data_IF_214618656725
#
_entry.id   IF_214618656725
#
_cell.length_a   1.000
_cell.length_b   1.000
_cell.length_c   1.000
_cell.angle_alpha   90.00
_cell.angle_beta   90.00
_cell.angle_gamma   90.00
#
_symmetry.space_group_name_H-M   'P 1'
#
loop_
_entity.id
_entity.type
_entity.pdbx_description
1 polymer ?
#
# COMPACT_ATOMS: atom_id res chain seq x y z
N UNK A 1 -8.71 0.92 8.26
CA UNK A 1 -8.67 1.03 6.54
C UNK A 1 -8.48 0.07 6.32
N UNK A 2 -8.62 -0.26 5.11
CA UNK A 2 -8.59 -1.92 4.15
C UNK A 2 -7.78 -1.73 2.82
N UNK A 3 -6.95 -2.61 2.90
CA UNK A 3 -5.85 -2.22 1.74
C UNK A 3 -5.95 -3.33 0.67
N UNK A 4 -6.48 -3.29 -0.50
CA UNK A 4 -6.24 -4.09 -1.52
C UNK A 4 -5.46 -4.35 -2.30
N UNK A 5 -5.07 -5.32 -2.89
CA UNK A 5 -3.87 -5.38 -3.21
C UNK A 5 -3.61 -5.05 -4.80
N UNK A 6 -4.58 -4.60 -5.20
CA UNK A 6 -4.69 -3.86 -7.15
C UNK A 6 -4.56 -2.33 -7.06
N UNK A 7 -4.49 -2.34 -8.53
CA UNK A 7 -3.98 -0.89 -8.67
C UNK A 7 -6.13 -0.40 -8.18
N UNK A 8 -5.95 1.22 -8.34
CA UNK A 8 -6.92 1.66 -8.22
C UNK A 8 -8.28 1.76 -9.04
N UNK A 9 -7.61 1.97 -10.43
CA UNK A 9 -8.58 1.54 -11.46
C UNK A 9 -9.32 0.22 -11.89
N UNK A 10 -8.36 -1.13 -11.75
CA UNK A 10 -9.23 -1.95 -11.28
C UNK A 10 -10.07 -2.11 -10.50
N UNK A 11 -10.07 -1.84 -8.93
CA UNK A 11 -11.11 -2.31 -7.80
C UNK A 11 -11.93 -1.29 -8.70
N UNK A 12 -11.89 -0.10 -9.25
CA UNK A 12 -13.23 1.15 -10.06
C UNK A 12 -13.75 0.33 -10.51
N UNK A 13 -12.94 0.13 -11.10
CA UNK A 13 -14.22 -0.89 -12.73
C UNK A 13 -14.80 -2.26 -12.34
N UNK A 14 -14.51 -2.97 -11.46
CA UNK A 14 -14.71 -4.35 -10.58
C UNK A 14 -15.86 -3.79 -9.96
N UNK A 15 -16.29 -2.35 -9.34
CA UNK A 15 -16.79 -2.33 -7.92
C UNK A 15 -18.06 -1.22 -9.25
N UNK A 16 -17.83 -0.76 -10.30
CA UNK A 16 -18.43 -0.33 -11.66
C UNK A 16 -19.53 -1.61 -11.88
N UNK A 17 -18.83 -2.54 -12.54
CA UNK A 17 -19.23 -3.57 -13.31
C UNK A 17 -20.61 -4.26 -11.83
N UNK A 18 -19.74 -4.59 -10.70
CA UNK A 18 -20.71 -5.07 -9.98
C UNK A 18 -22.37 -4.55 -9.58
N UNK A 19 -21.94 -2.90 -9.67
CA UNK A 19 -23.06 -1.85 -9.00
C UNK A 19 -23.65 -1.84 -10.48
N UNK A 20 -23.31 -2.06 -11.90
CA UNK A 20 -24.05 -1.60 -12.88
C UNK A 20 -25.02 -2.92 -13.30
N UNK A 21 -24.70 -4.31 -12.37
CA UNK A 21 -25.39 -5.60 -12.64
C UNK A 21 -26.11 -5.63 -11.14
N UNK A 22 -26.13 -5.02 -10.66
CA UNK A 22 -26.96 -4.81 -9.27
C UNK A 22 -28.03 -3.86 -9.58
N UNK A 23 -27.64 -2.79 -9.96
CA UNK A 23 -28.62 -1.45 -10.34
C UNK A 23 -29.45 -2.24 -11.29
N UNK A 24 -29.43 -2.90 -12.41
CA UNK A 24 -30.20 -3.82 -13.46
C UNK A 24 -30.82 -4.63 -12.54
N UNK A 25 -30.93 -5.20 -11.89
CA UNK A 25 -31.23 -6.72 -10.97
C UNK A 25 -32.55 -5.73 -10.23
N UNK A 26 -31.93 -4.21 -9.56
CA UNK A 26 -32.58 -3.80 -8.60
C UNK A 26 -34.02 -3.03 -9.48
N UNK A 27 -33.79 -2.22 -10.41
CA UNK A 27 -34.61 -1.89 -11.67
C UNK A 27 -35.73 -2.87 -12.41
N UNK A 28 -35.21 -3.72 -12.51
CA UNK A 28 -36.16 -4.84 -12.93
C UNK A 28 -37.19 -5.74 -11.45
N UNK A 29 -36.65 -5.92 -10.49
CA UNK A 29 -37.38 -5.80 -9.53
C UNK A 29 -38.31 -5.10 -9.08
N UNK A 30 -37.94 -3.71 -9.14
CA UNK A 30 -39.08 -2.48 -8.80
C UNK A 30 -40.08 -2.45 -10.21
N UNK A 31 -39.58 -2.73 -11.22
CA UNK A 31 -40.74 -2.73 -12.40
C UNK A 31 -41.94 -3.83 -11.78
N UNK A 32 -41.43 -4.97 -11.89
CA UNK A 32 -42.16 -6.05 -11.61
C UNK A 32 -43.13 -5.94 -10.41
N UNK A 33 -42.64 -4.99 -9.26
CA UNK A 33 -43.27 -4.90 -7.71
C UNK A 33 -44.52 -3.77 -8.56
N UNK A 34 -44.12 -2.71 -9.36
CA UNK A 34 -44.92 -1.90 -9.96
C UNK A 34 -45.97 -2.92 -10.61
N UNK A 35 -45.88 -3.31 -11.65
CA UNK A 35 -47.03 -4.10 -12.67
C UNK A 35 -47.33 -5.12 -11.50
N UNK A 36 -46.92 -5.91 -10.44
CA UNK A 36 -47.62 -6.46 -9.33
C UNK A 36 -48.96 -5.66 -8.78
N UNK A 37 -48.49 -4.65 -8.63
CA UNK A 37 -49.69 -3.52 -7.29
C UNK A 37 -50.23 -2.99 -8.71
N UNK A 38 -50.58 -3.18 -9.74
CA UNK A 38 -51.17 -2.91 -10.79
C UNK A 38 -52.02 -3.93 -11.45
N UNK A 39 -51.67 -4.84 -11.21
CA UNK A 39 -52.21 -6.51 -11.64
C UNK A 39 -53.30 -6.44 -10.19
N UNK A 40 -53.07 -6.10 -9.12
CA UNK A 40 -53.28 -6.73 -7.96
C UNK A 40 -54.67 -5.38 -8.06
N UNK A 41 -54.39 -4.08 -8.64
CA UNK A 41 -55.70 -3.19 -8.42
C UNK A 41 -56.88 -3.42 -9.51
N UNK A 42 -56.19 -3.97 -10.85
CA UNK A 42 -56.94 -4.50 -11.89
C UNK A 42 -57.82 -5.99 -10.93
N UNK A 43 -57.59 -6.66 -10.16
CA UNK A 43 -57.91 -8.12 -9.70
C UNK A 43 -59.16 -7.28 -8.90
N UNK A 44 -58.81 -6.28 -8.20
CA UNK A 44 -59.82 -5.47 -7.11
C UNK A 44 -61.08 -4.91 -8.05
N UNK A 45 -61.18 -4.37 -9.61
CA UNK A 45 -61.96 -3.89 -9.95
C UNK A 45 -61.32 -2.25 -10.42
N UNK A 46 -60.47 -2.14 -9.76
CA UNK A 46 -60.04 -0.39 -9.69
C UNK A 46 -59.47 -0.37 -11.33
N UNK A 47 -59.43 0.88 -11.65
CA UNK A 47 -59.09 1.32 -12.80
C UNK A 47 -57.51 1.80 -12.94
N UNK A 48 -56.72 1.89 -13.85
CA UNK A 48 -55.40 2.02 -13.74
C UNK A 48 -54.79 3.06 -14.87
N UNK A 49 -54.53 4.52 -14.91
CA UNK A 49 -53.98 4.88 -15.51
C UNK A 49 -52.59 4.50 -16.28
N UNK A 50 -52.56 4.40 -17.77
CA UNK A 50 -51.16 3.74 -17.94
C UNK A 50 -50.59 4.75 -18.15
N UNK A 51 -50.72 6.40 -18.30
CA UNK A 51 -49.78 7.65 -18.36
C UNK A 51 -49.32 7.71 -16.85
N UNK A 52 -50.54 7.04 -16.14
CA UNK A 52 -49.48 7.13 -14.58
C UNK A 52 -48.94 6.25 -14.37
N UNK A 53 -49.12 5.11 -14.67
CA UNK A 53 -48.09 4.09 -14.77
C UNK A 53 -46.70 4.13 -15.39
N UNK A 54 -46.65 4.70 -16.58
CA UNK A 54 -45.99 5.20 -17.42
C UNK A 54 -44.72 6.27 -16.44
N UNK A 55 -45.34 7.25 -16.15
CA UNK A 55 -44.47 7.83 -15.48
C UNK A 55 -44.15 7.69 -13.63
N UNK A 56 -44.67 6.92 -13.51
CA UNK A 56 -44.33 5.57 -12.10
C UNK A 56 -42.97 5.04 -12.64
N UNK A 57 -42.08 4.42 -13.70
CA UNK A 57 -42.00 3.32 -14.06
C UNK A 57 -40.79 4.58 -14.84
N UNK A 58 -41.29 6.04 -15.40
CA UNK A 58 -40.18 7.07 -15.54
C UNK A 58 -39.47 7.15 -14.43
N UNK A 59 -40.13 7.36 -13.01
CA UNK A 59 -39.41 7.78 -12.09
C UNK A 59 -38.34 6.98 -11.46
N UNK A 60 -39.01 5.47 -11.55
CA UNK A 60 -38.29 4.43 -10.75
C UNK A 60 -36.75 4.40 -11.32
N UNK A 61 -36.96 4.32 -12.68
CA UNK A 61 -35.88 4.26 -13.68
C UNK A 61 -35.07 5.84 -12.82
N UNK A 62 -35.22 6.48 -12.93
CA UNK A 62 -34.57 8.18 -13.12
C UNK A 62 -33.76 7.82 -10.93
N UNK A 63 -34.95 7.20 -10.29
CA UNK A 63 -34.12 7.35 -8.91
C UNK A 63 -33.03 6.52 -8.56
N UNK A 64 -33.80 5.40 -9.34
CA UNK A 64 -32.45 3.73 -9.39
C UNK A 64 -30.92 4.74 -10.05
N UNK A 65 -31.30 4.62 -11.18
CA UNK A 65 -29.81 5.14 -11.99
C UNK A 65 -29.23 7.00 -10.88
N UNK A 66 -30.00 7.65 -10.08
CA UNK A 66 -29.58 8.62 -9.55
C UNK A 66 -28.55 7.93 -8.51
N UNK A 67 -29.60 7.12 -7.94
CA UNK A 67 -29.19 6.54 -6.33
C UNK A 67 -27.71 6.24 -6.52
N UNK A 68 -27.30 5.10 -7.72
CA UNK A 68 -26.14 4.21 -8.53
C UNK A 68 -25.16 5.39 -8.75
N UNK A 69 -25.69 6.25 -9.40
CA UNK A 69 -24.49 7.44 -9.78
C UNK A 69 -24.19 7.68 -8.34
N UNK A 70 -24.90 7.99 -7.39
CA UNK A 70 -24.46 8.92 -5.55
C UNK A 70 -23.47 7.30 -5.35
N UNK A 71 -23.71 5.94 -5.57
CA UNK A 71 -23.05 5.47 -4.27
C UNK A 71 -21.37 5.00 -5.60
N UNK A 72 -21.28 5.66 -6.83
CA UNK A 72 -20.03 5.20 -8.04
C UNK A 72 -19.47 6.50 -7.28
N UNK A 73 -20.06 7.54 -7.20
CA UNK A 73 -19.28 8.61 -6.78
C UNK A 73 -18.94 8.46 -5.19
N UNK A 74 -19.57 8.14 -4.29
CA UNK A 74 -18.67 7.90 -2.99
C UNK A 74 -17.49 7.12 -2.99
N UNK A 75 -17.91 5.78 -3.63
CA UNK A 75 -16.98 5.21 -4.01
C UNK A 75 -15.69 5.35 -4.35
N UNK A 76 -15.35 6.23 -5.67
CA UNK A 76 -14.58 7.10 -6.30
C UNK A 76 -13.93 7.96 -5.53
N UNK A 77 -15.04 8.44 -4.41
CA UNK A 77 -14.04 9.68 -3.43
C UNK A 77 -13.08 9.12 -2.65
N UNK A 78 -13.68 7.66 -1.88
CA UNK A 78 -12.89 6.78 -0.77
C UNK A 78 -12.28 6.03 -1.22
N UNK A 79 -11.85 6.31 -2.53
CA UNK A 79 -10.30 4.43 -3.03
C UNK A 79 -9.79 5.60 -3.07
N UNK A 80 -8.49 5.83 -2.32
CA UNK A 80 -7.75 6.36 -2.28
C UNK A 80 -6.75 5.58 -2.74
N UNK A 81 -5.85 5.44 -3.66
CA UNK A 81 -4.12 4.70 -4.38
C UNK A 81 -3.46 4.52 -3.04
N UNK A 82 -2.77 4.10 -2.84
CA UNK A 82 -2.12 3.79 -1.53
C UNK A 82 -0.72 2.85 -2.28
N UNK A 83 0.25 2.64 -1.80
CA UNK A 83 1.37 1.70 -1.98
C UNK A 83 1.54 0.83 -0.81
N UNK A 84 1.41 -0.11 -1.23
CA UNK A 84 1.74 -1.37 -0.57
C UNK A 84 2.95 -2.22 0.11
N UNK A 85 3.70 -1.55 0.94
CA UNK A 85 5.30 -2.09 1.19
C UNK A 85 5.16 -3.83 1.33
N UNK A 86 5.65 -4.61 0.44
CA UNK A 86 6.29 -5.98 0.30
C UNK A 86 7.78 -6.12 0.35
N UNK A 87 7.88 -6.98 1.69
CA UNK A 87 9.60 -7.92 1.73
C UNK A 87 9.62 -8.71 1.14
N UNK A 88 10.18 -8.39 0.00
CA UNK A 88 11.12 -9.67 -1.12
C UNK A 88 12.52 -10.25 -0.90
N UNK A 89 12.58 -11.46 0.16
CA UNK A 89 13.74 -11.79 -0.42
C UNK A 89 14.43 -11.93 -1.60
N UNK A 90 15.79 -11.69 -1.43
CA UNK A 90 16.59 -11.74 -2.63
C UNK A 90 17.74 -12.12 -2.48
N UNK A 91 18.67 -12.60 -3.25
CA UNK A 91 20.09 -12.71 -3.16
C UNK A 91 21.08 -11.60 -2.95
N UNK A 92 21.75 -11.29 -2.30
CA UNK A 92 22.28 -9.68 -2.29
C UNK A 92 23.67 -10.32 -2.58
N UNK A 93 24.83 -9.04 -2.05
CA UNK A 93 25.56 -8.91 -1.27
C UNK A 93 25.47 -7.54 0.21
N UNK A 94 25.51 -8.09 1.25
CA UNK A 94 25.36 -7.49 2.42
C UNK A 94 26.09 -6.45 2.84
N UNK A 95 27.35 -5.49 2.83
CA UNK A 95 28.00 -4.53 3.53
C UNK A 95 27.47 -4.37 5.08
N UNK A 96 28.05 -5.06 5.92
CA UNK A 96 28.29 -4.66 7.27
C UNK A 96 28.97 -4.16 8.26
N UNK A 97 28.90 -3.71 9.22
CA UNK A 97 30.21 -3.89 10.31
C UNK A 97 30.90 -5.00 10.87
N UNK A 98 32.16 -5.33 11.05
CA UNK A 98 32.66 -6.74 11.86
C UNK A 98 31.98 -6.55 13.15
N UNK A 99 31.41 -5.88 14.02
CA UNK A 99 30.57 -6.13 15.07
C UNK A 99 29.42 -7.09 14.84
N UNK A 100 28.73 -6.95 13.43
CA UNK A 100 27.63 -7.65 13.42
C UNK A 100 27.66 -9.11 12.57
N UNK A 101 28.69 -9.07 11.66
CA UNK A 101 29.26 -10.11 10.74
C UNK A 101 30.64 -9.32 10.40
N UNK A 102 31.19 -11.18 10.69
CA UNK A 102 32.62 -11.24 10.33
C UNK A 102 32.63 -11.70 8.52
N UNK A 103 32.48 -11.15 7.96
CA UNK A 103 32.45 -11.37 6.43
C UNK A 103 33.58 -10.22 5.81
N UNK A 104 34.26 -11.24 4.85
CA UNK A 104 35.99 -10.85 4.37
C UNK A 104 35.96 -9.29 3.90
N UNK A 105 36.99 -8.76 4.21
CA UNK A 105 37.12 -7.45 3.18
C UNK A 105 36.78 -7.66 2.11
N UNK A 106 36.33 -7.71 1.50
CA UNK A 106 35.90 -7.55 0.12
C UNK A 106 36.15 -6.53 -0.55
N UNK A 107 36.70 -6.92 -2.11
CA UNK A 107 37.08 -5.67 -3.24
C UNK A 107 36.15 -6.46 -4.24
N UNK A 108 34.96 -6.54 -4.09
CA UNK A 108 34.22 -6.88 -5.12
C UNK A 108 33.45 -5.20 -5.59
N UNK A 109 32.83 -4.99 -6.82
CA UNK A 109 32.23 -3.94 -7.23
C UNK A 109 31.17 -3.86 -6.83
N UNK A 110 30.09 -4.46 -6.64
CA UNK A 110 28.83 -4.70 -5.74
C UNK A 110 28.96 -3.89 -4.29
N UNK A 111 30.39 -4.54 -3.47
CA UNK A 111 30.73 -3.76 -2.19
C UNK A 111 31.07 -2.15 -2.43
N UNK A 112 31.90 -2.18 -3.64
CA UNK A 112 32.71 -0.73 -3.65
C UNK A 112 31.06 0.13 -4.13
N UNK A 113 30.20 -0.28 -4.70
CA UNK A 113 28.64 0.08 -5.36
C UNK A 113 27.83 0.57 -3.51
N UNK A 114 27.77 -0.34 -3.57
CA UNK A 114 27.42 0.26 -1.80
C UNK A 114 27.74 1.19 -0.89
N UNK A 115 29.02 0.89 -0.70
CA UNK A 115 29.89 1.93 -0.15
C UNK A 115 29.55 3.40 -0.55
N UNK A 116 29.84 3.77 -2.12
CA UNK A 116 30.05 5.01 -2.43
C UNK A 116 28.43 5.52 -2.68
N UNK A 117 27.81 4.75 -2.43
CA UNK A 117 26.15 5.03 -3.02
C UNK A 117 25.42 5.12 -1.15
N UNK A 118 25.80 4.89 -0.47
CA UNK A 118 25.78 4.84 0.61
C UNK A 118 26.71 5.45 1.75
N UNK A 119 27.31 6.53 1.49
CA UNK A 119 28.24 7.64 2.24
C UNK A 119 27.25 8.87 1.96
N UNK A 120 27.26 9.43 2.85
CA UNK A 120 26.52 10.86 3.54
C UNK A 120 27.85 12.28 3.71
N UNK A 121 28.13 13.13 3.05
CA UNK A 121 28.90 14.18 3.93
C UNK A 121 27.64 15.54 4.63
N UNK A 122 28.14 15.63 5.58
CA UNK A 122 27.15 16.64 6.49
C UNK A 122 28.64 17.87 6.81
N UNK A 123 28.77 18.81 6.45
CA UNK A 123 30.12 20.10 6.76
C UNK A 123 31.71 18.68 6.70
N UNK A 124 32.47 18.90 7.52
CA UNK A 124 33.46 17.99 7.39
C UNK A 124 33.73 16.50 8.06
N UNK A 125 32.19 15.96 8.44
CA UNK A 125 32.10 15.06 8.88
C UNK A 125 31.33 13.91 7.34
N UNK A 126 32.45 12.77 7.39
CA UNK A 126 31.72 11.45 6.28
C UNK A 126 30.75 10.40 6.88
N UNK A 127 29.56 10.55 6.94
CA UNK A 127 28.92 9.61 7.45
C UNK A 127 28.52 8.50 6.70
N UNK A 128 29.63 6.91 6.71
CA UNK A 128 28.85 5.85 6.20
C UNK A 128 27.72 5.00 6.46
N UNK A 129 26.85 4.56 5.71
CA UNK A 129 25.59 3.88 6.32
C UNK A 129 26.03 2.22 5.74
N UNK A 130 25.61 0.88 6.24
CA UNK A 130 25.95 -0.32 5.64
C UNK A 130 24.56 -0.29 4.91
N UNK A 131 24.50 -1.01 4.28
CA UNK A 131 23.71 -1.36 2.87
C UNK A 131 23.65 -2.78 1.95
N UNK A 132 22.70 -2.93 1.34
CA UNK A 132 22.79 -4.45 0.32
C UNK A 132 22.34 -3.71 -0.80
N UNK A 133 23.26 -4.80 -1.84
CA UNK A 133 22.80 -4.69 -2.98
C UNK A 133 22.66 -5.80 -3.44
N UNK A 134 20.89 -5.66 -4.35
CA UNK A 134 20.63 -6.72 -4.71
C UNK A 134 21.39 -7.61 -6.11
N UNK A 135 21.42 -8.62 -5.95
CA UNK A 135 22.32 -9.35 -7.20
C UNK A 135 21.34 -9.62 -8.64
N UNK A 136 19.86 -9.70 -8.34
CA UNK A 136 18.38 -9.16 -9.36
C UNK A 136 18.35 -8.15 -9.75
N UNK A 137 18.16 -7.39 -9.08
CA UNK A 137 17.63 -5.65 -9.61
C UNK A 137 18.38 -4.86 -9.64
N UNK A 138 20.21 -5.00 -9.39
CA UNK A 138 21.38 -4.26 -9.31
C UNK A 138 20.90 -2.95 -8.41
N UNK A 139 20.38 -2.84 -7.72
CA UNK A 139 19.41 -1.56 -6.66
C UNK A 139 20.97 -1.69 -5.33
N UNK A 140 21.06 -1.32 -5.02
CA UNK A 140 21.30 -0.88 -3.72
C UNK A 140 20.21 0.05 -2.75
N UNK A 141 20.45 -0.66 -1.46
CA UNK A 141 19.69 0.06 -0.65
C UNK A 141 20.79 0.38 0.83
N UNK A 142 20.30 0.96 1.28
CA UNK A 142 21.39 2.21 2.57
C UNK A 142 20.45 1.90 3.84
N UNK A 143 21.08 1.51 5.05
CA UNK A 143 20.40 1.96 6.09
C UNK A 143 20.06 3.48 6.07
N UNK A 144 18.89 3.55 7.45
CA UNK A 144 18.41 4.88 7.62
C UNK A 144 19.55 5.43 8.23
N UNK A 145 20.03 4.77 9.26
CA UNK A 145 21.37 5.51 10.56
C UNK A 145 22.53 5.25 9.79
N UNK A 146 23.46 6.36 10.42
CA UNK A 146 24.88 5.73 10.20
C UNK A 146 25.43 5.11 10.42
N UNK A 147 26.36 4.06 10.18
CA UNK A 147 27.23 3.18 11.08
C UNK A 147 28.76 3.02 11.13
N UNK A 148 29.24 4.20 10.50
CA UNK A 148 30.41 5.15 10.93
C UNK A 148 30.71 6.58 10.52
N UNK A 149 31.13 6.95 11.95
CA UNK A 149 31.04 8.60 11.46
C UNK A 149 32.85 9.26 11.16
N UNK A 150 33.33 9.46 10.66
CA UNK A 150 34.91 10.31 10.67
C UNK A 150 35.23 11.72 9.76
N UNK A 151 36.48 12.19 10.03
CA UNK A 151 36.54 13.07 8.92
C UNK A 151 37.24 12.99 8.31
N UNK A 152 37.97 13.56 7.19
CA UNK A 152 38.51 13.31 6.33
C UNK A 152 40.12 13.86 6.94
N UNK A 153 40.08 14.76 7.30
CA UNK A 153 41.56 15.51 7.55
C UNK A 153 41.44 16.07 9.02
N UNK A 154 41.12 15.52 10.30
CA UNK A 154 42.67 15.50 11.84
C UNK A 154 43.00 13.82 12.06
N UNK A 155 44.41 14.03 11.31
CA UNK A 155 45.36 13.07 11.91
C UNK A 155 45.83 14.23 13.57
N UNK A 156 45.12 13.52 14.72
CA UNK A 156 45.41 13.86 16.01
C UNK A 156 46.76 12.94 16.48
N UNK A 157 47.92 13.98 16.50
CA UNK A 157 49.22 13.61 17.24
C UNK A 157 48.89 13.41 18.27
N UNK A 158 49.41 12.02 19.08
CA UNK A 158 49.24 11.70 20.22
C UNK A 158 50.44 10.59 20.72
N UNK A 159 51.38 11.06 21.80
CA UNK A 159 52.54 10.29 22.34
C UNK A 159 52.16 8.38 22.71
N UNK A 160 52.51 7.78 22.04
CA UNK A 160 51.83 6.51 22.58
C UNK A 160 51.99 6.08 23.76
N UNK A 161 52.58 7.01 25.06
CA UNK A 161 52.44 6.61 26.64
C UNK A 161 51.14 7.22 26.96
N UNK A 162 50.82 8.63 26.46
CA UNK A 162 49.25 9.34 26.76
C UNK A 162 48.09 8.46 26.36
N UNK A 163 47.92 7.58 25.43
CA UNK A 163 46.62 6.64 24.78
C UNK A 163 46.56 6.29 26.72
N UNK A 164 47.16 5.92 27.30
CA UNK A 164 47.11 5.22 28.47
C UNK A 164 47.39 6.55 30.00
N UNK A 165 47.37 7.97 29.51
CA UNK A 165 47.01 8.77 30.59
C UNK A 165 46.63 10.08 30.18
N UNK A 166 45.97 9.87 29.34
CA UNK A 166 44.94 11.06 29.13
C UNK A 166 43.62 10.99 29.96
N UNK A 167 43.44 11.58 30.97
CA UNK A 167 42.36 12.30 32.41
C UNK A 167 42.24 11.09 33.49
N UNK A 168 43.03 11.64 34.37
CA UNK A 168 42.79 11.03 36.05
C UNK A 168 41.25 11.38 36.31
N UNK A 169 40.44 11.34 35.19
CA UNK A 169 38.89 10.92 35.35
C UNK A 169 38.16 9.96 34.53
N UNK A 170 39.21 9.24 33.48
CA UNK A 170 38.38 7.95 32.34
C UNK A 170 39.07 6.81 32.57
N UNK A 171 38.16 5.74 32.28
CA UNK A 171 39.21 4.69 32.08
C UNK A 171 38.90 4.58 30.68
N UNK A 172 40.15 4.87 29.91
CA UNK A 172 40.76 4.34 28.44
C UNK A 172 40.91 2.84 28.85
N UNK A 173 40.62 1.60 28.38
CA UNK A 173 41.31 0.02 28.09
C UNK A 173 42.23 0.42 27.47
N UNK A 174 43.27 -0.39 27.89
CA UNK A 174 44.62 -0.16 27.27
C UNK A 174 44.84 -0.45 26.03
N UNK A 175 45.78 0.45 25.16
CA UNK A 175 46.11 0.70 23.84
C UNK A 175 46.63 -0.69 23.31
N UNK A 176 45.89 -1.35 22.36
CA UNK A 176 46.24 -3.06 21.64
C UNK A 176 47.79 -2.15 20.85
N UNK A 177 49.11 -2.46 20.83
CA UNK A 177 49.91 -2.31 20.25
C UNK A 177 50.13 -3.85 19.42
N UNK A 178 49.70 -3.82 18.50
CA UNK A 178 50.44 -4.92 17.09
C UNK A 178 51.47 -4.87 15.76
N UNK A 179 52.09 -5.74 16.15
CA UNK A 179 53.50 -5.98 15.22
C UNK A 179 53.40 -7.01 14.06
N UNK A 180 53.42 -7.15 12.58
CA UNK A 180 53.74 -8.17 11.93
C UNK A 180 54.66 -7.52 10.69
N UNK A 181 55.18 -8.33 10.24
CA UNK A 181 56.20 -8.38 8.97
C UNK A 181 57.21 -6.98 9.08
N UNK A 182 57.79 -6.58 9.79
CA UNK A 182 58.43 -5.80 10.58
C UNK A 182 57.91 -4.01 10.75
N UNK A 183 56.20 -4.18 10.80
CA UNK A 183 55.59 -2.93 11.40
C UNK A 183 54.90 -3.22 11.82
N UNK A 184 54.33 -2.26 12.77
CA UNK A 184 53.82 -2.26 13.60
C UNK A 184 52.29 -0.72 13.50
N UNK A 185 51.36 -1.06 14.48
CA UNK A 185 50.13 -0.16 14.74
C UNK A 185 49.57 -0.37 15.92
N UNK A 186 49.01 1.03 16.73
CA UNK A 186 48.49 1.37 17.38
C UNK A 186 46.99 1.05 17.48
N UNK A 187 45.98 0.72 18.39
CA UNK A 187 44.50 0.59 18.23
C UNK A 187 44.04 0.97 19.69
N UNK A 188 43.29 2.04 19.41
CA UNK A 188 42.55 1.84 21.40
C UNK A 188 41.15 2.50 20.88
N UNK A 189 39.82 2.28 22.44
CA UNK A 189 38.92 2.14 21.62
C UNK A 189 38.74 3.34 23.23
N UNK A 190 37.95 4.32 22.80
CA UNK A 190 37.17 5.47 23.85
C UNK A 190 35.79 5.53 23.87
N UNK A 191 35.40 4.84 25.02
CA UNK A 191 33.82 4.34 25.20
C UNK A 191 33.53 5.86 25.94
N UNK A 192 32.62 6.53 25.52
CA UNK A 192 32.38 7.98 26.61
C UNK A 192 31.62 7.48 27.55
N UNK A 193 31.46 7.41 28.89
CA UNK A 193 30.31 6.89 29.96
C UNK A 193 29.23 7.68 29.80
N UNK A 194 28.62 8.47 28.38
CA UNK A 194 27.37 9.47 28.21
C UNK A 194 26.37 8.05 28.04
N UNK A 195 24.87 7.79 28.34
CA UNK A 195 24.26 6.68 28.13
C UNK A 195 23.94 6.24 26.28
N UNK A 196 25.20 6.55 25.81
CA UNK A 196 25.05 6.35 23.89
C UNK A 196 25.73 5.54 24.04
N UNK A 197 25.87 3.88 22.89
CA UNK A 197 26.05 3.16 22.23
C UNK A 197 27.11 3.44 21.57
N UNK A 198 27.79 4.36 21.86
CA UNK A 198 28.59 5.01 20.25
C UNK A 198 30.44 4.59 21.32
N UNK A 199 30.96 3.83 20.28
CA UNK A 199 32.83 3.86 20.42
C UNK A 199 33.23 4.76 19.57
N UNK A 200 34.07 5.00 19.92
CA UNK A 200 35.03 5.76 18.92
C UNK A 200 36.79 5.37 18.91
N UNK A 201 37.23 4.84 18.15
CA UNK A 201 38.31 4.05 17.55
C UNK A 201 39.73 4.42 16.96
N UNK A 202 40.28 4.87 17.78
CA UNK A 202 41.47 5.58 17.20
C UNK A 202 42.82 4.17 17.00
N UNK A 203 43.17 4.49 15.67
CA UNK A 203 44.27 3.70 14.87
C UNK A 203 45.59 4.51 14.65
N UNK A 204 46.51 4.21 14.65
CA UNK A 204 47.88 4.96 14.10
C UNK A 204 47.96 4.75 12.32
N UNK A 205 48.37 5.89 12.38
CA UNK A 205 49.62 5.34 11.01
C UNK A 205 50.95 4.13 11.18
N UNK A 206 51.16 3.57 10.56
CA UNK A 206 52.08 2.65 10.52
C UNK A 206 54.05 2.92 10.72
N UNK A 207 54.44 2.68 12.03
CA UNK A 207 55.76 2.39 11.86
C UNK A 207 56.46 1.46 11.82
N UNK A 208 58.04 1.68 12.18
CA UNK A 208 58.88 0.13 12.33
C UNK A 208 58.59 -0.41 13.73
N UNK A 209 59.07 -1.61 13.62
CA UNK A 209 59.43 -2.27 15.01
C UNK A 209 60.54 -1.75 15.73
N UNK A 210 61.59 -1.87 15.18
CA UNK A 210 62.68 -0.44 15.86
C UNK A 210 62.61 0.60 16.73
N UNK A 211 61.76 1.51 16.08
CA UNK A 211 61.11 2.41 16.35
C UNK A 211 60.20 2.54 17.28
N UNK A 212 59.60 1.33 17.60
CA UNK A 212 58.58 0.99 18.67
C UNK A 212 59.47 1.70 20.26
N UNK A 213 60.86 1.35 20.25
CA UNK A 213 61.53 1.37 21.62
C UNK A 213 61.46 3.13 21.96
N UNK A 214 61.84 3.64 20.75
CA UNK A 214 62.11 5.11 20.90
C UNK A 214 60.84 5.73 21.14
N UNK A 215 59.54 5.24 20.22
CA UNK A 215 58.72 6.07 20.52
C UNK A 215 58.03 6.36 21.90
N UNK A 216 58.34 4.96 22.50
CA UNK A 216 57.86 4.72 24.10
C UNK A 216 58.91 5.12 24.70
N UNK A 217 59.97 5.26 24.77
CA UNK A 217 60.82 6.83 25.93
C UNK A 217 60.72 7.68 25.39
N UNK A 218 60.40 8.53 23.93
CA UNK A 218 60.60 9.81 23.82
C UNK A 218 59.58 10.33 23.86
N UNK A 219 57.99 9.58 23.81
CA UNK A 219 56.78 10.21 24.15
C UNK A 219 56.48 10.74 22.10
N UNK A 220 57.21 10.26 21.40
CA UNK A 220 57.58 11.05 20.15
C UNK A 220 55.64 10.83 19.92
N UNK A 221 55.30 12.09 19.22
CA UNK A 221 53.47 12.07 18.39
C UNK A 221 53.48 11.01 17.50
N UNK A 222 52.39 10.59 17.28
CA UNK A 222 52.15 9.30 16.57
C UNK A 222 50.89 10.03 15.94
N UNK A 223 50.39 9.48 14.68
CA UNK A 223 49.63 10.16 14.32
C UNK A 223 48.61 9.08 14.44
N UNK A 224 47.36 9.54 14.57
CA UNK A 224 45.96 8.88 14.65
C UNK A 224 44.61 8.88 13.65
N UNK A 225 44.47 8.50 13.71
CA UNK A 225 42.83 8.44 12.94
C UNK A 225 41.38 8.16 13.60
N UNK A 226 40.51 8.69 13.76
CA UNK A 226 39.50 8.29 14.33
C UNK A 226 38.09 7.79 13.95
N UNK A 227 37.78 7.25 14.36
CA UNK A 227 36.38 6.50 13.51
C UNK A 227 35.38 6.29 14.73
N UNK A 228 34.25 7.47 14.66
CA UNK A 228 33.21 7.10 15.56
C UNK A 228 31.94 5.73 14.81
N UNK A 229 31.75 4.76 15.60
CA UNK A 229 31.19 3.46 15.38
C UNK A 229 30.08 3.67 16.52
N UNK A 230 29.00 3.63 15.37
CA UNK A 230 27.16 4.09 15.90
C UNK A 230 26.89 2.47 16.65
N UNK A 231 25.49 2.64 17.65
CA UNK A 231 25.29 1.11 18.23
C UNK A 231 26.41 0.16 18.40
N UNK A 232 27.97 0.51 18.62
CA UNK A 232 28.32 -0.55 18.96
C UNK A 232 28.78 -1.78 20.11
N UNK A 233 28.28 -2.29 20.31
CA UNK A 233 28.26 -3.45 21.76
C UNK A 233 29.29 -4.30 21.72
N UNK A 234 30.41 -3.51 23.22
CA UNK A 234 31.16 -3.89 23.87
C UNK A 234 32.32 -4.64 22.42
N UNK A 235 33.21 -3.48 22.06
CA UNK A 235 34.09 -3.57 20.66
C UNK A 235 35.41 -4.09 21.14
N UNK A 236 35.97 -3.81 22.54
CA UNK A 236 37.33 -4.43 23.15
C UNK A 236 37.62 -5.93 22.24
N UNK A 237 36.63 -7.11 22.26
CA UNK A 237 36.97 -8.03 21.61
C UNK A 237 37.55 -8.38 19.97
N UNK A 238 37.00 -6.87 19.28
CA UNK A 238 37.36 -6.82 18.19
C UNK A 238 38.51 -6.26 17.69
N UNK A 239 39.06 -5.29 19.01
CA UNK A 239 40.43 -4.83 18.60
C UNK A 239 41.92 -5.78 17.74
N UNK A 240 42.07 -6.53 18.45
CA UNK A 240 42.75 -7.34 17.73
C UNK A 240 42.51 -7.76 16.04
N UNK A 241 41.26 -7.91 15.78
CA UNK A 241 40.52 -7.65 14.31
C UNK A 241 40.88 -6.57 13.14
N UNK A 242 40.54 -5.10 14.01
CA UNK A 242 41.12 -3.97 13.27
C UNK A 242 42.89 -4.05 13.42
N UNK A 243 43.59 -4.55 14.24
CA UNK A 243 44.76 -4.58 14.15
C UNK A 243 45.20 -5.44 12.95
N UNK A 244 44.70 -6.38 12.83
CA UNK A 244 45.36 -7.56 11.70
C UNK A 244 44.83 -6.85 10.35
N UNK A 245 43.92 -6.24 10.05
CA UNK A 245 42.82 -5.99 9.08
C UNK A 245 44.07 -4.26 8.82
N UNK A 246 44.11 -4.26 9.66
CA UNK A 246 45.19 -2.36 9.68
C UNK A 246 46.59 -2.59 8.72
N UNK A 247 47.14 -3.28 9.81
CA UNK A 247 48.50 -4.28 8.80
C UNK A 247 48.42 -4.72 7.95
N UNK A 248 47.47 -5.55 7.31
CA UNK A 248 46.95 -6.41 6.19
C UNK A 248 46.80 -5.29 5.01
N UNK A 249 46.34 -4.26 5.24
CA UNK A 249 46.25 -2.86 4.58
C UNK A 249 47.15 -2.21 4.19
N UNK A 250 48.19 -1.98 4.97
CA UNK A 250 49.33 -1.85 4.79
C UNK A 250 50.40 -2.56 3.76
N UNK A 251 50.19 -3.46 4.30
CA UNK A 251 50.91 -4.34 3.83
C UNK A 251 50.80 -4.61 2.23
N UNK A 252 49.49 -4.39 1.55
CA UNK A 252 48.54 -4.20 0.64
C UNK A 252 49.19 -3.00 0.12
N UNK A 253 50.29 -1.75 0.61
CA UNK A 253 50.39 -0.62 0.13
C UNK A 253 49.39 0.38 0.08
N UNK A 254 48.37 -0.10 0.85
CA UNK A 254 47.24 0.88 0.73
C UNK A 254 47.41 2.23 2.17
N UNK A 255 47.45 3.37 1.43
CA UNK A 255 47.50 4.64 2.88
C UNK A 255 46.63 5.33 2.59
N UNK A 256 45.90 5.15 1.76
CA UNK A 256 44.03 6.35 1.76
C UNK A 256 43.57 5.96 3.12
N UNK A 257 42.98 7.07 4.00
CA UNK A 257 42.37 7.22 5.17
C UNK A 257 40.80 6.36 5.02
N UNK A 258 40.39 6.75 4.07
CA UNK A 258 38.58 6.51 3.74
C UNK A 258 38.48 4.57 3.13
N UNK A 259 39.83 4.22 2.39
CA UNK A 259 40.19 3.01 2.38
C UNK A 259 40.87 1.61 3.21
N UNK A 260 41.56 2.38 4.28
CA UNK A 260 41.70 2.09 5.36
C UNK A 260 40.70 2.05 6.42
N UNK A 261 39.71 2.70 6.48
CA UNK A 261 38.27 2.67 7.33
C UNK A 261 37.47 1.74 6.93
N UNK A 262 37.56 1.84 5.59
CA UNK A 262 36.48 0.78 4.70
C UNK A 262 37.04 -0.67 5.38
N UNK A 263 38.55 -0.94 4.84
CA UNK A 263 38.51 -2.24 5.54
C UNK A 263 38.96 -2.82 7.00
N UNK A 264 39.00 -2.10 7.62
CA UNK A 264 39.21 -1.94 8.89
C UNK A 264 37.83 -2.32 9.73
N UNK A 265 36.55 -1.66 9.48
CA UNK A 265 35.29 -1.83 10.09
C UNK A 265 34.18 -2.22 9.37
N UNK A 266 34.34 -2.04 8.13
CA UNK A 266 33.99 -2.57 6.97
C UNK A 266 33.69 -4.28 6.48
N UNK A 267 32.59 -5.62 6.00
CA UNK A 267 33.06 -6.70 5.76
C UNK A 267 31.74 -6.73 5.13
N UNK A 268 32.13 -7.48 4.12
CA UNK A 268 30.86 -7.88 2.89
C UNK A 268 30.57 -9.26 2.65
N UNK A 269 28.87 -10.24 2.52
CA UNK A 269 29.06 -11.23 2.63
C UNK A 269 27.86 -11.23 1.76
N UNK A 270 27.79 -12.25 1.12
CA UNK A 270 26.55 -13.00 0.02
C UNK A 270 25.75 -13.65 0.80
N UNK A 271 24.43 -13.30 0.74
CA UNK A 271 23.43 -13.92 2.01
C UNK A 271 22.18 -13.69 1.05
N UNK A 272 21.18 -13.87 1.45
CA UNK A 272 19.62 -13.32 1.07
C UNK A 272 19.54 -12.23 2.37
N UNK A 273 19.39 -11.11 1.67
CA UNK A 273 18.57 -9.66 2.12
C UNK A 273 17.38 -9.42 1.73
N UNK A 274 16.62 -9.17 2.68
CA UNK A 274 15.15 -8.38 2.32
C UNK A 274 14.50 -7.28 1.81
N UNK A 275 14.81 -6.88 0.78
CA UNK A 275 14.57 -5.39 -0.05
C UNK A 275 12.55 -4.93 -0.34
N UNK A 276 12.82 -3.66 -0.28
CA UNK A 276 11.45 -3.49 -0.10
C UNK A 276 11.21 -3.29 -1.44
N UNK A 277 9.53 -3.84 -1.53
CA UNK A 277 8.97 -3.86 -3.14
C UNK A 277 7.92 -3.16 -2.46
N UNK A 278 7.79 -1.91 -3.38
CA UNK A 278 6.42 -0.90 -2.98
C UNK A 278 5.64 -1.56 -4.42
N UNK A 279 4.55 -2.08 -3.89
CA UNK A 279 3.40 -2.19 -4.92
C UNK A 279 2.58 -1.61 -4.92
N UNK A 280 1.54 -1.61 -6.13
CA UNK A 280 0.13 -0.78 -6.13
C UNK A 280 -0.73 -0.99 -5.21
N UNK A 281 -1.72 -0.59 -4.95
CA UNK A 281 -2.68 -1.00 -4.17
C UNK A 281 -3.97 0.38 -3.54
N UNK A 282 -5.02 -0.15 -3.29
CA UNK A 282 -6.25 1.02 -2.87
C UNK A 282 -6.71 0.64 -1.67
N UNK A 283 -7.00 1.79 -0.77
CA UNK A 283 -7.13 1.64 0.33
C UNK A 283 -8.77 2.33 0.26
N UNK A 284 -9.51 1.70 1.03
CA UNK A 284 -11.02 1.71 1.21
C UNK A 284 -10.95 1.99 2.86
N UNK A 285 -12.32 3.06 3.35
CA UNK A 285 -12.71 2.66 4.52
C UNK A 285 -13.32 1.44 4.63
N UNK A 286 -13.87 0.52 5.93
CA UNK A 286 -14.36 -0.59 6.02
C UNK A 286 -16.03 -0.60 5.94
N UNK A 287 -16.18 1.09 6.37
CA UNK A 287 -17.42 0.98 6.25
C UNK A 287 -18.29 1.11 4.55
N UNK A 288 -17.61 2.20 3.88
CA UNK A 288 -17.86 1.90 2.85
C UNK A 288 -18.11 0.61 2.13
N UNK A 289 -17.12 -0.08 2.41
CA UNK A 289 -16.90 -1.87 1.50
C UNK A 289 -18.43 -2.61 2.32
N UNK A 290 -18.60 -2.53 3.40
CA UNK A 290 -20.06 -3.08 4.19
C UNK A 290 -21.34 -1.96 3.46
N UNK A 291 -20.99 -0.84 3.47
CA UNK A 291 -22.61 -0.52 2.55
C UNK A 291 -22.91 -0.06 1.30
N UNK A 292 -21.44 -0.29 1.00
CA UNK A 292 -22.23 -1.00 -0.62
C UNK A 292 -22.36 -2.34 -0.55
N UNK A 293 -21.65 -2.94 0.00
CA UNK A 293 -21.90 -4.64 -0.12
C UNK A 293 -23.56 -5.33 0.37
N UNK A 294 -23.78 -4.39 1.12
CA UNK A 294 -25.25 -4.45 2.25
C UNK A 294 -26.31 -4.04 0.76
N UNK A 295 -25.87 -2.47 0.04
CA UNK A 295 -26.71 -2.32 -0.55
C UNK A 295 -27.13 -3.71 -1.92
N UNK A 296 -25.70 -3.92 -2.41
CA UNK A 296 -25.39 -4.76 -3.49
C UNK A 296 -26.46 -6.27 -3.34
N UNK A 297 -26.50 -6.76 -2.01
CA UNK A 297 -26.74 -7.77 -1.25
C UNK A 297 -28.50 -7.61 -0.99
N UNK A 298 -29.22 -6.33 -0.84
CA UNK A 298 -30.14 -6.22 -0.55
C UNK A 298 -31.00 -6.18 -2.15
N UNK A 299 -30.72 -5.24 -2.89
CA UNK A 299 -30.94 -5.23 -4.05
C UNK A 299 -31.30 -6.77 -5.30
N UNK A 300 -29.85 -7.99 -4.74
CA UNK A 300 -30.31 -9.07 -5.06
C UNK A 300 -31.55 -9.84 -5.09
N UNK A 301 -31.25 -9.92 -3.42
CA UNK A 301 -32.93 -10.59 -2.64
C UNK A 301 -33.47 -9.87 -2.94
N UNK A 302 -33.83 -8.95 -3.07
CA UNK A 302 -35.59 -7.77 -4.03
C UNK A 302 -35.88 -8.64 -5.42
N UNK A 303 -34.81 -8.85 -6.13
CA UNK A 303 -34.66 -9.38 -7.24
C UNK A 303 -34.90 -10.92 -7.44
N UNK A 304 -34.87 -11.46 -6.28
CA UNK A 304 -34.56 -12.54 -6.46
C UNK A 304 -36.32 -13.34 -5.53
N UNK A 305 -36.55 -12.02 -5.19
CA UNK A 305 -37.88 -12.24 -4.32
C UNK A 305 -39.16 -12.20 -5.06
N UNK A 306 -38.87 -10.56 -6.07
CA UNK A 306 -39.94 -10.38 -7.03
C UNK A 306 -39.57 -11.96 -8.41
N UNK A 307 -38.36 -12.47 -8.43
CA UNK A 307 -39.34 -13.51 -9.11
C UNK A 307 -40.03 -14.57 -8.74
N UNK A 308 -40.40 -14.78 -7.77
CA UNK A 308 -41.71 -15.59 -6.81
C UNK A 308 -42.63 -15.04 -7.24
N UNK A 309 -42.76 -13.60 -7.01
CA UNK A 309 -43.81 -12.61 -7.51
C UNK A 309 -44.31 -12.75 -8.56
N UNK A 310 -43.56 -12.66 -9.46
CA UNK A 310 -43.61 -12.84 -11.16
C UNK A 310 -44.68 -13.40 -11.84
N UNK A 311 -44.87 -14.98 -11.04
CA UNK A 311 -45.86 -15.83 -10.96
C UNK A 311 -47.39 -15.39 -11.62
N UNK A 312 -47.32 -14.45 -10.49
CA UNK A 312 -48.98 -13.99 -10.64
C UNK A 312 -49.51 -12.63 -11.25
N UNK A 313 -48.39 -11.78 -11.82
CA UNK A 313 -48.59 -11.12 -12.96
C UNK A 313 -49.16 -11.45 -13.90
N UNK A 314 -50.73 -11.53 -14.32
CA UNK A 314 -51.12 -11.72 -15.20
C UNK A 314 -51.38 -11.27 -16.21
N UNK A 315 -50.84 -9.67 -16.03
CA UNK A 315 -51.13 -8.37 -17.21
C UNK A 315 -49.94 -7.40 -16.66
N UNK A 316 -49.11 -7.52 -18.31
CA UNK A 316 -47.95 -6.87 -18.16
C UNK A 316 -48.53 -5.47 -18.52
N UNK A 317 -48.81 -4.42 -18.33
CA UNK A 317 -49.24 -2.71 -18.90
C UNK A 317 -47.55 -2.52 -19.71
N UNK A 318 -46.92 -2.59 -19.28
CA UNK A 318 -45.62 -2.09 -19.88
C UNK A 318 -45.68 -3.16 -21.25
N UNK A 319 -46.07 -4.29 -21.31
CA UNK A 319 -45.79 -5.12 -22.98
C UNK A 319 -46.65 -4.52 -23.80
N UNK A 320 -45.96 -3.97 -24.92
CA UNK A 320 -47.16 -3.68 -25.88
C UNK A 320 -47.61 -4.81 -26.36
N UNK A 321 -46.52 -5.84 -26.74
CA UNK A 321 -47.59 -6.93 -27.15
C UNK A 321 -48.46 -7.85 -26.17
N UNK A 322 -48.45 -7.56 -25.02
CA UNK A 322 -49.40 -8.13 -24.01
C UNK A 322 -50.34 -7.41 -24.13
N UNK A 323 -50.31 -5.82 -23.99
CA UNK A 323 -51.59 -5.14 -24.27
C UNK A 323 -52.28 -5.08 -25.68
N UNK A 324 -51.52 -5.67 -26.70
CA UNK A 324 -52.66 -5.54 -28.06
C UNK A 324 -52.83 -7.59 -27.99
N UNK A 325 -52.48 -8.30 -27.01
CA UNK A 325 -53.52 -9.54 -27.27
C UNK A 325 -54.33 -9.66 -26.28
N UNK A 326 -54.08 -8.81 -24.92
CA UNK A 326 -55.29 -9.24 -24.10
C UNK A 326 -56.31 -8.14 -23.57
N UNK A 327 -56.46 -6.79 -24.30
CA UNK A 327 -56.76 -5.65 -24.38
C UNK A 327 -57.79 -6.19 -25.64
N UNK A 328 -59.31 -5.93 -25.13
CA UNK A 328 -60.51 -5.79 -26.26
C UNK A 328 -60.64 -4.20 -26.11
N UNK A 329 -60.59 -3.48 -27.18
CA UNK A 329 -61.34 -2.18 -27.58
C UNK A 329 -63.25 -2.36 -27.97
N UNK A 330 -63.76 -2.18 -26.96
CA UNK A 330 -65.26 -1.94 -27.38
C UNK A 330 -65.33 -0.98 -28.28
N UNK A 331 -66.42 -0.88 -29.66
CA UNK A 331 -66.17 0.30 -30.34
C UNK A 331 -65.23 1.38 -31.45
N UNK A 332 -65.18 1.52 -32.09
CA UNK A 332 -64.08 2.36 -33.58
C UNK A 332 -64.11 3.77 -32.70
N UNK A 333 -64.93 4.27 -31.53
CA UNK A 333 -64.74 5.80 -30.79
C UNK A 333 -62.84 6.25 -30.60
N UNK A 334 -62.21 6.72 -30.92
CA UNK A 334 -61.26 7.44 -30.53
C UNK A 334 -61.20 7.55 -29.18
N UNK A 335 -59.97 6.79 -28.97
CA UNK A 335 -59.83 7.03 -27.20
C UNK A 335 -59.24 8.40 -26.83
N UNK A 336 -60.37 9.51 -26.64
CA UNK A 336 -60.16 11.04 -25.87
C UNK A 336 -59.38 11.00 -24.63
N UNK A 337 -58.33 11.50 -24.05
CA UNK A 337 -58.00 11.55 -23.19
C UNK A 337 -56.88 10.58 -22.37
N UNK A 338 -57.05 10.56 -21.10
CA UNK A 338 -55.96 9.62 -20.67
C UNK A 338 -56.50 8.12 -20.82
N UNK A 339 -55.91 7.18 -21.52
CA UNK A 339 -56.22 6.05 -21.53
C UNK A 339 -55.75 5.05 -19.99
N UNK A 340 -57.37 4.46 -19.76
CA UNK A 340 -57.23 3.52 -18.30
C UNK A 340 -57.14 2.20 -18.89
N UNK A 341 -56.76 1.43 -18.25
CA UNK A 341 -57.42 -0.12 -18.01
C UNK A 341 -57.85 -0.66 -16.92
N UNK A 342 -59.50 -1.27 -17.56
CA UNK A 342 -60.23 -1.90 -16.39
C UNK A 342 -60.92 -3.35 -16.82
N UNK A 343 -60.92 -3.96 -15.79
CA UNK A 343 -61.25 -5.36 -15.39
C UNK A 343 -62.91 -5.45 -15.84
N UNK A 344 -63.92 -6.60 -16.27
CA UNK A 344 -65.10 -6.16 -16.62
C UNK A 344 -65.23 -7.64 -17.14
N UNK A 345 -66.22 -8.12 -16.59
CA UNK A 345 -66.60 -9.66 -16.76
C UNK A 345 -67.40 -10.07 -17.55
N UNK A 346 -67.19 -10.45 -18.44
CA UNK A 346 -68.19 -10.11 -20.13
C UNK A 346 -68.42 -11.86 -20.20
N UNK A 347 -69.53 -12.13 -20.42
CA UNK A 347 -70.13 -13.61 -20.73
C UNK A 347 -69.91 -14.72 -19.81
N UNK A 348 -69.01 -14.64 -18.06
CA UNK A 348 -68.26 -15.63 -17.39
C UNK A 348 -66.80 -15.33 -17.34
N UNK A 349 -66.11 -14.39 -18.39
CA UNK A 349 -64.75 -13.94 -18.76
C UNK A 349 -64.40 -12.89 -18.41
N UNK A 350 -63.40 -12.85 -17.75
CA UNK A 350 -62.22 -11.26 -17.24
C UNK A 350 -61.46 -11.63 -18.50
N UNK A 351 -62.13 -9.82 -19.06
CA UNK A 351 -61.27 -9.46 -20.24
C UNK A 351 -61.54 -7.78 -19.58
N UNK A 352 -60.03 -7.37 -20.53
CA UNK A 352 -59.62 -6.26 -19.97
C UNK A 352 -59.87 -5.26 -20.58
N UNK A 353 -60.44 -4.13 -20.62
CA UNK A 353 -60.70 -3.28 -21.20
C UNK A 353 -59.84 -1.79 -21.47
N UNK A 354 -59.48 -0.86 -22.60
CA UNK A 354 -59.20 0.38 -22.52
C UNK A 354 -60.25 1.52 -22.94
N UNK A 355 -60.47 2.37 -21.94
CA UNK A 355 -61.11 3.59 -21.79
C UNK A 355 -60.89 4.88 -21.79
N UNK A 356 -60.99 5.60 -22.49
CA UNK A 356 -60.02 7.09 -22.26
C UNK A 356 -61.31 7.58 -21.33
N UNK A 357 -60.22 8.95 -20.26
CA UNK A 357 -60.96 9.75 -19.69
C UNK A 357 -61.79 10.72 -20.42
N UNK A 358 -62.79 11.36 -20.22
CA UNK A 358 -63.49 12.18 -20.51
C UNK A 358 -63.19 13.11 -19.53
N UNK A 359 -63.05 14.48 -20.37
CA UNK A 359 -62.39 15.55 -19.38
C UNK A 359 -63.90 16.15 -18.60
N UNK A 360 -65.03 16.15 -18.94
CA UNK A 360 -66.21 16.96 -18.93
C UNK A 360 -67.21 15.55 -18.53
N UNK A 361 -67.11 15.66 -17.14
CA UNK A 361 -68.69 15.10 -16.98
C UNK A 361 -68.10 14.48 -15.19
N UNK A 362 -68.83 14.61 -14.16
CA UNK A 362 -69.70 13.77 -13.22
C UNK A 362 -70.70 13.29 -13.73
N UNK A 363 -70.28 11.60 -14.19
CA UNK A 363 -70.81 10.58 -14.78
C UNK A 363 -70.73 9.51 -13.94
N UNK A 364 -71.74 8.90 -12.85
CA UNK A 364 -71.63 7.84 -12.68
C UNK A 364 -71.32 6.51 -13.90
N UNK A 365 -71.00 5.71 -14.00
CA UNK A 365 -71.15 4.21 -14.86
C UNK A 365 -72.44 3.84 -14.23
N UNK A 366 -73.40 4.06 -15.04
CA UNK A 366 -75.08 3.77 -15.10
C UNK A 366 -74.92 2.73 -15.66
N UNK A 367 -75.51 1.64 -15.09
CA UNK A 367 -75.80 0.67 -15.36
C UNK A 367 -76.96 0.50 -16.82
N UNK A 368 -76.01 0.30 -17.58
CA UNK A 368 -76.57 0.00 -18.66
C UNK A 368 -77.18 -1.93 -19.36
N UNK A 369 -78.00 -2.13 -18.11
CA UNK A 369 -78.39 -3.33 -18.97
C UNK A 369 -78.78 -3.43 -19.91
N UNK A 370 -78.06 -3.98 -21.11
CA UNK A 370 -78.49 -4.33 -21.97
C UNK A 370 -79.28 -5.94 -21.96
N UNK A 371 -80.14 -6.27 -22.36
CA UNK A 371 -80.95 -7.29 -22.38
C UNK A 371 -80.64 -8.12 -23.63
N UNK A 372 -80.56 -9.45 -23.65
CA UNK A 372 -81.05 -9.96 -25.00
C UNK A 372 -82.32 -10.76 -23.66
#
# INVERSE_FOLDING_TARGET
MVLIPLKSQYVSLINTIISLLTELSLLKALLRVNNYCECHALQKGHHVSVTRHQNRATCLVLVTTAAFFAIELLLSFYSDPAVKLTFQSQPCVAVETLTRRSGDPGTSLEEIGIVLSCVKTNESNIFLRVGNYSMETRKVECAESATLMFTLEPHVSLPIGTAAAVSSENPFPDPLLKCADGFCVVIQTASYQSSSSDTTVWFSDVFFADEVSMLQIDNSPIKFLNTTIFSAQNNTELLPKFAERLLQAYDENLNDPFELRRLMFLGSERDTCQFQRTSEATEVPPFIIVSVSTVWVISLAAYAMTLLLSRRVFYDISNPVHWAKRTYRRTDEPVHGDPSVSRVLENGHHVMYVSGSNPEGNGSIDDLKISF
#
